data_IF_341371287423
#
_entry.id   IF_341371287423
#
_cell.length_a   1.000
_cell.length_b   1.000
_cell.length_c   1.000
_cell.angle_alpha   90.00
_cell.angle_beta   90.00
_cell.angle_gamma   90.00
#
_symmetry.space_group_name_H-M   'P 1'
#
loop_
_entity.id
_entity.type
_entity.pdbx_description
1 polymer ?
#
# COMPACT_ATOMS: atom_id res chain seq x y z
N UNK A 1 30.50 -1.67 19.82
CA UNK A 1 29.02 -2.34 19.81
C UNK A 1 28.39 -2.63 21.34
N UNK A 2 27.25 -1.98 21.64
CA UNK A 2 26.28 -2.17 22.29
C UNK A 2 25.27 -3.13 21.96
N UNK A 3 24.88 -4.36 22.50
CA UNK A 3 23.83 -5.08 22.09
C UNK A 3 22.33 -4.69 21.82
N UNK A 4 22.06 -3.14 22.12
CA UNK A 4 21.06 -2.32 21.68
C UNK A 4 21.51 -1.65 20.22
N UNK A 5 22.55 -1.67 20.07
CA UNK A 5 22.93 -0.78 18.41
C UNK A 5 22.87 -2.01 17.51
N UNK A 6 23.39 -3.35 17.55
CA UNK A 6 23.28 -4.44 16.71
C UNK A 6 21.99 -4.90 16.31
N UNK A 7 20.73 -4.91 17.58
CA UNK A 7 19.27 -5.22 17.27
C UNK A 7 18.75 -4.22 16.65
N UNK A 8 19.16 -3.14 16.58
CA UNK A 8 18.28 -2.08 15.91
C UNK A 8 18.89 -1.98 14.39
N UNK A 9 19.95 -2.58 13.89
CA UNK A 9 20.56 -2.34 12.67
C UNK A 9 20.00 -3.45 11.95
N UNK A 10 19.60 -5.13 12.96
CA UNK A 10 19.18 -5.91 12.20
C UNK A 10 17.32 -6.00 12.07
N UNK A 11 16.92 -5.13 13.00
CA UNK A 11 15.40 -4.12 12.27
C UNK A 11 15.38 -3.79 11.03
N UNK A 12 16.26 -2.56 11.32
CA UNK A 12 16.51 -1.95 9.92
C UNK A 12 16.47 -2.98 8.83
N UNK A 13 17.31 -3.93 8.85
CA UNK A 13 18.28 -4.62 7.32
C UNK A 13 16.63 -5.13 7.17
N UNK A 14 15.90 -5.82 7.88
CA UNK A 14 14.60 -6.97 8.28
C UNK A 14 13.36 -5.88 6.80
N UNK A 15 13.60 -4.73 7.90
CA UNK A 15 12.35 -3.39 6.70
C UNK A 15 12.76 -3.40 5.86
N UNK A 16 14.10 -2.92 5.54
CA UNK A 16 14.65 -2.84 3.94
C UNK A 16 14.35 -3.61 2.66
N UNK A 17 14.33 -5.03 3.46
CA UNK A 17 13.90 -6.52 2.62
C UNK A 17 12.85 -6.14 2.54
N UNK A 18 11.97 -5.90 3.27
CA UNK A 18 10.45 -5.87 3.28
C UNK A 18 9.95 -5.19 2.63
N UNK A 19 10.26 -3.75 2.42
CA UNK A 19 9.94 -2.83 1.59
C UNK A 19 10.70 -3.23 0.20
N UNK A 20 11.69 -3.56 -0.16
CA UNK A 20 11.96 -3.97 -1.27
C UNK A 20 12.11 -4.99 -2.07
N UNK A 21 11.72 -5.68 -1.18
CA UNK A 21 11.27 -7.24 -1.65
C UNK A 21 9.29 -6.67 -2.51
N UNK A 22 8.75 -5.86 -1.77
CA UNK A 22 7.28 -5.38 -2.36
C UNK A 22 7.43 -4.24 -4.12
N UNK A 23 8.43 -3.63 -4.06
CA UNK A 23 8.56 -2.98 -4.53
C UNK A 23 8.97 -3.51 -6.36
N UNK A 24 10.39 -4.59 -6.08
CA UNK A 24 10.77 -5.10 -6.50
C UNK A 24 9.61 -6.71 -7.53
N UNK A 25 8.89 -7.18 -6.14
CA UNK A 25 8.51 -7.84 -6.97
C UNK A 25 6.95 -7.98 -6.89
N UNK A 26 6.36 -7.00 -6.36
CA UNK A 26 4.59 -6.37 -6.25
C UNK A 26 4.47 -4.90 -6.98
N UNK A 27 3.48 -4.31 -7.09
CA UNK A 27 3.40 -3.02 -7.04
C UNK A 27 3.63 -2.00 -6.66
N UNK A 28 4.22 -2.13 -5.41
CA UNK A 28 4.48 -0.85 -4.55
C UNK A 28 3.44 -0.07 -4.09
N UNK A 29 2.35 -0.15 -4.77
CA UNK A 29 1.01 0.79 -4.28
C UNK A 29 1.51 0.88 -2.76
N UNK A 30 0.80 0.25 -1.78
CA UNK A 30 0.87 0.10 -0.24
C UNK A 30 1.82 1.10 0.33
N UNK A 31 3.18 0.98 0.05
CA UNK A 31 4.91 2.04 0.52
C UNK A 31 4.68 2.85 -0.36
N UNK A 32 3.86 3.39 -1.44
CA UNK A 32 3.76 4.93 -2.18
C UNK A 32 2.16 5.18 -1.13
N UNK A 33 1.18 4.52 -0.73
CA UNK A 33 0.26 5.10 -0.09
C UNK A 33 0.23 5.97 0.82
N UNK A 34 1.62 4.70 1.66
CA UNK A 34 2.01 5.24 3.51
C UNK A 34 2.99 6.25 3.40
N UNK A 35 3.89 6.62 2.20
CA UNK A 35 4.78 8.23 1.86
C UNK A 35 3.68 8.86 1.93
N UNK A 36 2.85 9.26 1.15
CA UNK A 36 1.63 10.14 0.96
C UNK A 36 0.86 10.56 2.35
N UNK A 37 0.40 9.45 3.14
CA UNK A 37 -0.26 9.48 4.10
C UNK A 37 0.67 10.40 4.95
N UNK A 38 1.69 9.39 5.36
CA UNK A 38 2.37 9.75 6.74
C UNK A 38 3.36 11.49 6.41
N UNK A 39 3.38 12.14 4.90
CA UNK A 39 3.62 12.96 4.66
C UNK A 39 2.63 13.88 4.57
N UNK A 40 1.48 13.66 4.12
CA UNK A 40 0.36 14.93 4.17
C UNK A 40 -0.68 14.84 5.54
N UNK A 41 -0.66 13.70 6.44
CA UNK A 41 -1.54 13.73 7.48
C UNK A 41 -0.59 13.31 8.88
N UNK A 42 0.41 13.22 8.44
CA UNK A 42 1.63 13.19 9.68
C UNK A 42 1.26 11.78 10.40
N UNK A 43 0.30 11.08 10.16
CA UNK A 43 -0.40 9.42 10.47
C UNK A 43 1.12 8.76 10.69
N UNK A 44 1.66 8.29 12.14
CA UNK A 44 2.79 6.95 11.77
C UNK A 44 2.31 5.92 13.10
N UNK A 45 0.99 5.95 13.38
CA UNK A 45 0.70 4.67 13.69
C UNK A 45 0.21 3.45 12.93
N UNK A 46 0.33 2.49 12.82
CA UNK A 46 0.46 1.24 11.92
C UNK A 46 -1.15 0.57 11.84
N UNK A 47 -1.89 0.86 12.83
CA UNK A 47 -3.11 0.44 12.76
C UNK A 47 -4.11 1.92 12.12
N UNK A 48 -3.75 3.16 12.56
CA UNK A 48 -4.24 4.11 11.66
C UNK A 48 -3.64 4.67 10.19
N UNK A 49 -2.60 4.25 10.05
CA UNK A 49 -1.91 3.60 8.53
C UNK A 49 -2.86 2.98 7.68
N UNK A 50 -2.89 1.54 7.97
CA UNK A 50 -3.18 0.50 7.41
C UNK A 50 -5.21 1.11 6.91
N UNK A 51 -5.65 1.60 8.20
CA UNK A 51 -7.46 2.44 7.84
C UNK A 51 -7.18 3.08 6.91
N UNK A 52 -5.98 4.26 6.95
CA UNK A 52 -5.95 5.66 6.08
C UNK A 52 -5.47 4.93 4.38
N UNK A 53 -4.22 3.83 4.58
CA UNK A 53 -4.52 3.43 3.02
C UNK A 53 -5.07 2.55 3.04
N UNK A 54 -6.25 1.72 3.49
CA UNK A 54 -7.46 0.91 2.99
C UNK A 54 -8.20 1.99 2.00
N UNK A 55 -8.57 3.10 2.77
CA UNK A 55 -9.51 4.16 2.41
C UNK A 55 -8.36 4.70 0.87
N UNK A 56 -7.77 4.98 0.73
CA UNK A 56 -7.06 5.71 -0.35
C UNK A 56 -7.12 4.70 -1.09
N UNK A 57 -6.46 3.64 -1.27
CA UNK A 57 -6.15 2.19 -2.27
C UNK A 57 -7.31 1.42 -2.56
N UNK A 58 -8.01 1.31 -1.45
CA UNK A 58 -8.74 -0.19 -1.11
C UNK A 58 -8.07 -1.20 -0.95
N UNK A 59 -8.66 -2.02 0.10
CA UNK A 59 -8.33 -3.45 0.60
C UNK A 59 -7.61 -4.37 -0.79
N UNK A 60 -7.80 -4.41 -2.00
CA UNK A 60 -7.09 -5.66 -2.59
C UNK A 60 -6.04 -4.76 -3.07
N UNK A 61 -5.74 -3.60 -3.28
CA UNK A 61 -4.26 -3.19 -3.48
C UNK A 61 -2.99 -3.48 -2.19
N UNK A 62 -4.11 -2.98 -0.58
CA UNK A 62 -3.45 -3.08 0.85
C UNK A 62 -2.94 -4.61 0.52
N UNK A 63 -3.66 -5.68 0.22
CA UNK A 63 -3.38 -6.98 0.54
C UNK A 63 -2.46 -7.84 -0.48
N UNK A 64 -2.11 -7.03 -1.95
CA UNK A 64 -1.41 -7.83 -2.94
C UNK A 64 -0.25 -8.93 -2.59
N UNK A 65 0.15 -8.68 -1.67
CA UNK A 65 1.42 -9.14 -1.39
C UNK A 65 1.53 -10.07 -0.35
N UNK A 66 0.19 -10.04 0.45
CA UNK A 66 -0.19 -10.96 1.41
C UNK A 66 -0.74 -12.29 1.01
N UNK A 67 -0.85 -13.24 1.88
CA UNK A 67 -1.70 -14.96 1.94
C UNK A 67 -3.31 -13.94 2.94
N UNK A 68 -3.94 -13.37 2.09
CA UNK A 68 -5.13 -12.97 2.78
C UNK A 68 -6.40 -13.35 1.74
N UNK A 69 -7.67 -13.14 1.82
CA UNK A 69 -8.94 -13.65 0.56
C UNK A 69 -9.02 -12.20 -0.16
N UNK A 70 -8.16 -11.14 0.27
CA UNK A 70 -8.69 -10.08 0.05
C UNK A 70 -7.37 -9.84 -1.41
N UNK A 71 -6.35 -10.53 -1.28
CA UNK A 71 -5.75 -10.58 -2.09
C UNK A 71 -5.74 -11.11 -3.55
N UNK A 72 -6.54 -10.20 -4.82
CA UNK A 72 -7.56 -10.49 -5.78
C UNK A 72 -6.48 -10.99 -7.00
N UNK A 73 -5.03 -10.72 -6.52
CA UNK A 73 -3.73 -11.41 -7.44
C UNK A 73 -2.56 -12.37 -6.66
N UNK A 74 -2.97 -13.38 -6.00
CA UNK A 74 -1.82 -13.87 -5.91
C UNK A 74 -0.69 -14.15 -6.76
N UNK A 75 0.13 -13.17 -6.37
CA UNK A 75 2.06 -13.55 -7.07
C UNK A 75 2.37 -14.16 -6.27
N UNK A 76 3.19 -15.00 -7.22
CA UNK A 76 4.49 -15.39 -6.36
C UNK A 76 5.40 -15.33 -5.36
N UNK A 77 5.06 -13.94 -4.94
CA UNK A 77 5.25 -13.29 -3.96
C UNK A 77 4.31 -13.19 -2.36
N UNK A 78 4.49 -13.28 -1.67
CA UNK A 78 3.63 -13.92 -0.46
C UNK A 78 4.81 -13.28 0.68
N UNK A 79 4.35 -11.87 1.62
CA UNK A 79 5.38 -11.39 2.02
C UNK A 79 5.07 -11.86 3.63
N UNK A 80 4.21 -12.38 4.16
CA UNK A 80 3.40 -12.86 5.06
C UNK A 80 1.73 -13.66 5.16
N UNK A 81 1.13 -13.42 6.45
CA UNK A 81 -0.23 -14.33 6.63
C UNK A 81 -0.95 -13.15 6.64
N UNK A 82 -2.23 -13.00 6.37
CA UNK A 82 -3.01 -11.87 6.79
C UNK A 82 -2.64 -10.58 6.66
N UNK A 83 -3.48 -9.62 8.17
CA UNK A 83 -2.73 -8.14 7.69
C UNK A 83 -1.49 -7.48 7.32
N UNK A 84 -1.04 -6.74 6.91
CA UNK A 84 0.15 -6.30 6.08
C UNK A 84 0.85 -5.43 7.34
N UNK A 85 0.34 -5.68 8.42
CA UNK A 85 1.19 -4.60 9.77
C UNK A 85 2.63 -4.78 9.78
N UNK A 86 3.92 -5.84 9.57
CA UNK A 86 5.07 -6.01 9.48
C UNK A 86 5.64 -5.02 8.02
N UNK A 87 4.66 -4.86 7.14
CA UNK A 87 5.01 -3.89 6.38
C UNK A 87 4.84 -2.24 6.81
N UNK A 88 3.68 -2.20 6.75
CA UNK A 88 3.22 -0.46 8.06
C UNK A 88 4.26 -0.53 8.98
N UNK A 89 4.59 -1.24 9.30
CA UNK A 89 5.90 -1.03 10.81
C UNK A 89 7.11 -0.77 10.02
N UNK A 90 7.09 -1.51 8.77
CA UNK A 90 8.44 -1.42 8.38
C UNK A 90 8.66 0.17 7.94
N UNK A 91 7.57 0.71 6.95
CA UNK A 91 7.53 1.76 6.66
C UNK A 91 7.98 3.07 7.82
N UNK A 92 7.06 2.94 9.00
CA UNK A 92 6.93 3.70 9.64
C UNK A 92 8.45 3.67 10.53
N UNK A 93 9.24 2.99 10.58
CA UNK A 93 10.69 2.62 11.27
C UNK A 93 11.21 2.98 10.27
N UNK A 94 11.44 2.74 9.11
CA UNK A 94 12.29 3.37 7.91
C UNK A 94 12.13 4.97 7.98
N UNK A 95 11.03 5.48 7.71
CA UNK A 95 11.04 6.60 8.10
C UNK A 95 11.51 7.68 8.88
N UNK A 96 11.03 7.05 9.90
CA UNK A 96 11.79 7.40 11.24
C UNK A 96 13.37 7.35 11.52
N UNK A 97 13.91 6.51 10.37
CA UNK A 97 15.32 5.87 10.54
C UNK A 97 16.28 7.04 9.07
N UNK A 98 15.48 7.45 8.09
CA UNK A 98 15.96 7.95 7.09
C UNK A 98 14.80 9.34 7.19
N UNK A 99 14.20 9.10 7.60
CA UNK A 99 13.31 11.06 7.41
C UNK A 99 12.74 11.04 5.94
N UNK A 100 12.47 12.34 5.86
CA UNK A 100 11.43 12.63 4.64
C UNK A 100 11.68 11.93 3.28
N UNK A 101 12.71 11.78 2.72
CA UNK A 101 13.28 10.90 1.67
C UNK A 101 13.46 9.20 1.57
N UNK A 102 13.00 8.61 3.12
CA UNK A 102 12.83 7.36 3.33
C UNK A 102 12.70 6.29 2.15
N UNK A 103 12.11 7.21 2.03
CA UNK A 103 11.50 5.88 -0.11
C UNK A 103 12.61 5.66 -0.58
N UNK A 104 13.28 6.38 -1.15
CA UNK A 104 14.63 6.83 -1.99
C UNK A 104 15.81 6.07 -1.68
N UNK A 105 16.15 6.66 -0.13
CA UNK A 105 17.30 6.46 0.63
C UNK A 105 17.24 4.56 0.76
N UNK A 106 15.49 3.87 1.62
CA UNK A 106 15.66 2.61 1.82
C UNK A 106 15.75 2.24 0.33
N UNK A 107 15.31 1.99 -0.57
CA UNK A 107 14.98 1.43 -1.50
C UNK A 107 16.46 1.65 -2.25
N UNK A 108 17.52 2.34 -2.30
CA UNK A 108 18.69 2.57 -2.84
C UNK A 108 20.06 1.95 -1.90
N UNK A 109 19.61 1.77 -0.77
CA UNK A 109 20.32 0.47 0.41
C UNK A 109 19.89 -0.90 -0.28
N UNK A 110 18.68 -1.15 0.02
CA UNK A 110 18.16 -2.77 -0.66
C UNK A 110 18.62 -2.71 -2.15
N UNK A 111 18.42 -1.71 -3.04
CA UNK A 111 19.05 -2.30 -4.19
C UNK A 111 20.55 -2.70 -4.11
N UNK A 112 20.97 -1.64 -3.77
CA UNK A 112 23.19 -1.99 -3.84
C UNK A 112 22.91 -3.48 -2.83
N UNK A 113 22.52 -3.24 -1.48
CA UNK A 113 22.70 -4.79 -0.43
C UNK A 113 21.99 -6.14 -0.71
N UNK A 114 20.63 -5.97 -0.96
CA UNK A 114 19.74 -7.29 -1.09
C UNK A 114 18.90 -7.41 -2.36
N UNK A 115 18.70 -6.32 -2.84
CA UNK A 115 17.94 -6.69 -4.42
C UNK A 115 18.69 -7.60 -5.57
N UNK A 116 17.84 -7.75 -6.36
CA UNK A 116 18.80 -8.77 -7.59
C UNK A 116 19.78 -8.53 -8.13
N UNK A 117 20.07 -8.56 -8.89
CA UNK A 117 21.97 -8.20 -9.39
C UNK A 117 21.66 -7.59 -10.57
N UNK A 118 20.32 -7.02 -10.91
CA UNK A 118 20.06 -5.96 -11.78
C UNK A 118 19.87 -4.47 -10.94
N UNK A 119 19.67 -4.84 -10.12
CA UNK A 119 19.16 -3.89 -9.29
C UNK A 119 20.96 -3.09 -8.81
N UNK A 120 21.84 -3.96 -8.50
CA UNK A 120 23.09 -3.76 -7.83
C UNK A 120 23.99 -2.67 -8.91
N UNK A 121 23.54 -2.85 -10.06
CA UNK A 121 24.57 -2.05 -11.15
C UNK A 121 24.49 -0.39 -10.82
N UNK A 122 23.32 0.20 -10.70
CA UNK A 122 23.18 1.05 -10.62
C UNK A 122 22.18 1.53 -9.27
N UNK A 123 21.86 1.25 -7.94
CA UNK A 123 21.18 1.39 -7.26
C UNK A 123 20.62 2.82 -6.92
N UNK A 124 20.77 3.91 -7.28
CA UNK A 124 19.67 4.74 -7.26
C UNK A 124 19.12 5.52 -8.16
N UNK A 125 19.52 4.97 -9.25
CA UNK A 125 19.03 4.99 -10.94
C UNK A 125 17.44 3.94 -10.65
N UNK A 126 18.00 2.52 -10.28
CA UNK A 126 17.01 1.41 -9.72
C UNK A 126 15.84 1.58 -8.70
N UNK A 127 16.28 2.37 -7.82
CA UNK A 127 15.01 2.85 -6.88
C UNK A 127 14.66 3.74 -7.39
N UNK A 128 15.00 4.83 -8.13
CA UNK A 128 14.26 5.97 -8.64
C UNK A 128 13.04 4.94 -9.78
N UNK A 129 13.44 4.10 -10.64
CA UNK A 129 12.94 3.23 -11.39
C UNK A 129 11.86 2.59 -10.70
N UNK A 130 12.19 1.80 -9.47
CA UNK A 130 11.11 1.12 -8.62
C UNK A 130 9.98 1.81 -8.51
N UNK A 131 10.49 3.44 -7.96
CA UNK A 131 9.06 4.07 -7.16
C UNK A 131 8.39 4.49 -8.39
N UNK A 132 9.22 5.04 -9.73
CA UNK A 132 8.37 5.44 -10.84
C UNK A 132 7.18 4.72 -11.09
N UNK A 133 7.63 2.86 -11.12
CA UNK A 133 6.58 2.04 -11.20
C UNK A 133 5.35 1.86 -10.41
N UNK A 134 5.83 2.23 -8.73
CA UNK A 134 5.11 2.07 -8.35
C UNK A 134 4.13 3.02 -8.06
N UNK A 135 4.30 4.44 -8.37
CA UNK A 135 3.74 5.85 -8.61
C UNK A 135 2.94 5.51 -9.81
N UNK A 136 3.05 4.99 -11.10
CA UNK A 136 2.04 4.59 -11.95
C UNK A 136 0.89 3.70 -11.61
N UNK A 137 1.18 2.27 -11.10
CA UNK A 137 0.65 1.89 -10.23
C UNK A 137 -0.04 2.18 -9.53
N UNK A 138 0.29 3.21 -8.76
CA UNK A 138 -0.67 3.97 -7.57
C UNK A 138 -1.84 5.25 -8.02
N UNK A 139 -1.31 5.62 -9.35
CA UNK A 139 -2.18 6.18 -10.31
C UNK A 139 -3.32 5.53 -10.96
N UNK A 140 -2.99 3.99 -11.78
CA UNK A 140 -4.13 3.25 -11.94
C UNK A 140 -4.75 2.50 -11.10
N UNK A 141 -4.96 2.54 -9.58
CA UNK A 141 -5.71 1.86 -8.16
C UNK A 141 -6.15 3.35 -7.97
N UNK A 142 -6.07 4.59 -8.12
CA UNK A 142 -6.44 5.86 -7.82
C UNK A 142 -7.88 5.57 -8.49
N UNK A 143 -7.27 5.95 -9.75
CA UNK A 143 -8.72 5.93 -10.58
C UNK A 143 -9.54 4.91 -10.56
N UNK A 144 -9.31 3.48 -10.47
CA UNK A 144 -10.02 2.46 -10.28
C UNK A 144 -10.78 2.53 -9.06
N UNK A 145 -10.49 2.57 -8.15
CA UNK A 145 -10.77 2.88 -7.14
C UNK A 145 -12.33 3.68 -6.58
N UNK A 146 -11.93 5.45 -7.55
CA UNK A 146 -12.88 6.22 -7.73
C UNK A 146 -14.35 5.78 -8.80
N UNK A 147 -13.77 5.17 -9.81
CA UNK A 147 -14.49 4.13 -10.05
C UNK A 147 -15.80 3.62 -9.95
N UNK A 148 -15.25 2.74 -9.04
CA UNK A 148 -16.09 1.85 -8.03
C UNK A 148 -16.65 2.87 -7.06
N UNK A 149 -16.14 3.82 -6.27
CA UNK A 149 -16.63 5.02 -5.37
C UNK A 149 -17.89 5.52 -6.38
N UNK A 150 -18.21 5.59 -7.72
CA UNK A 150 -18.88 6.37 -8.35
C UNK A 150 -19.87 5.25 -9.12
N UNK A 151 -19.51 4.03 -8.99
CA UNK A 151 -20.74 2.82 -9.20
C UNK A 151 -21.15 2.45 -8.25
N UNK A 152 -20.69 2.39 -6.57
CA UNK A 152 -21.64 2.42 -5.35
C UNK A 152 -22.31 3.72 -5.57
N UNK A 153 -22.20 4.72 -5.66
CA UNK A 153 -22.94 6.17 -5.49
C UNK A 153 -24.43 6.32 -6.28
N UNK A 154 -24.23 5.36 -7.29
CA UNK A 154 -24.94 5.56 -8.43
C UNK A 154 -26.38 4.58 -8.35
N UNK A 155 -25.79 3.37 -7.79
CA UNK A 155 -26.47 2.15 -7.89
C UNK A 155 -27.19 2.62 -6.29
N UNK A 156 -27.20 3.04 -5.05
CA UNK A 156 -27.22 3.98 -3.94
C UNK A 156 -28.71 4.83 -4.74
N UNK A 157 -28.58 5.69 -5.52
CA UNK A 157 -29.41 6.66 -5.76
C UNK A 157 -30.31 6.22 -6.48
N UNK A 158 -30.14 4.95 -7.29
CA UNK A 158 -30.76 4.29 -7.97
C UNK A 158 -32.18 3.63 -7.18
N UNK A 159 -31.22 2.69 -5.71
CA UNK A 159 -31.99 1.81 -5.04
C UNK A 159 -32.87 2.96 -4.08
N UNK A 160 -33.05 4.25 -4.12
CA UNK A 160 -33.36 4.89 -2.72
C UNK A 160 -34.66 5.65 -4.21
N UNK A 161 -34.32 5.68 -5.35
CA UNK A 161 -35.50 5.79 -6.67
C UNK A 161 -36.42 4.97 -6.46
N UNK A 162 -35.90 3.70 -6.61
CA UNK A 162 -37.00 2.60 -6.91
C UNK A 162 -37.75 2.33 -5.59
N UNK A 163 -37.08 2.76 -4.77
CA UNK A 163 -37.99 2.83 -3.32
C UNK A 163 -39.12 3.73 -3.09
N UNK A 164 -38.97 4.75 -3.37
CA UNK A 164 -39.91 6.47 -3.38
C UNK A 164 -40.84 5.96 -4.04
N UNK A 165 -40.48 5.45 -5.61
CA UNK A 165 -41.51 5.02 -6.51
C UNK A 165 -42.27 3.67 -6.28
N UNK A 166 -42.08 2.69 -5.25
CA UNK A 166 -42.69 1.88 -4.56
C UNK A 166 -43.93 2.37 -3.85
N UNK A 167 -43.38 3.68 -3.24
CA UNK A 167 -44.33 4.06 -1.70
C UNK A 167 -45.22 4.73 -2.82
N UNK A 168 -45.09 5.09 -3.95
CA UNK A 168 -46.22 5.98 -4.96
C UNK A 168 -47.34 5.43 -5.37
N UNK A 169 -46.82 3.70 -5.63
CA UNK A 169 -47.76 2.81 -6.43
C UNK A 169 -48.76 2.43 -5.03
N UNK A 170 -49.67 3.44 -4.85
CA UNK A 170 -51.20 2.68 -3.95
C UNK A 170 -51.75 1.16 -4.54
N UNK A 171 -51.53 0.43 -4.14
CA UNK A 171 -52.72 -0.58 -4.41
C UNK A 171 -54.15 -0.23 -4.85
N UNK A 172 -54.32 -0.38 -6.13
CA UNK A 172 -56.05 -0.27 -6.97
C UNK A 172 -56.67 -1.07 -6.22
N UNK A 173 -57.12 -0.84 -5.04
CA UNK A 173 -58.08 -1.41 -4.34
C UNK A 173 -59.84 -1.79 -5.72
N UNK A 174 -59.39 -2.82 -5.42
CA UNK A 174 -60.88 -3.83 -6.21
C UNK A 174 -62.23 -3.30 -6.12
#
# INVERSE_FOLDING_TARGET
MSMNAINTIEAIREHLVLLGKELEFASGIRALAAEKIMNEQGITDPDDLFQACEELVGSPAVFESYDDPLNAKPSDLVLGQGCPFPSLEAYVALRTHYGNDWLLDALTDYAGGFGSVALRSDPAQQAEDLIGRARDNLHDALLFKLGQDFGKSIEHLSSRFQFALSLFKRPSAA
#
